data_IF_742359944227
#
_entry.id   IF_742359944227
#
_cell.length_a   1.000
_cell.length_b   1.000
_cell.length_c   1.000
_cell.angle_alpha   90.00
_cell.angle_beta   90.00
_cell.angle_gamma   90.00
#
_symmetry.space_group_name_H-M   'P 1'
#
loop_
_entity.id
_entity.type
_entity.pdbx_description
1 polymer ?
#
# COMPACT_ATOMS: atom_id res chain seq x y z
N UNK A 1 8.58 24.06 4.40
CA UNK A 1 7.21 23.24 4.69
C UNK A 1 7.31 22.09 3.28
N UNK A 2 7.38 22.93 2.01
CA UNK A 2 7.03 22.19 0.41
C UNK A 2 8.58 21.60 0.67
N UNK A 3 9.46 21.92 0.75
CA UNK A 3 10.74 21.07 0.68
C UNK A 3 10.69 19.84 0.93
N UNK A 4 10.48 19.98 2.16
CA UNK A 4 10.24 18.03 3.10
C UNK A 4 9.70 17.37 2.37
N UNK A 5 7.92 17.85 2.30
CA UNK A 5 7.11 17.17 1.32
C UNK A 5 7.63 16.51 -0.07
N UNK A 6 7.91 17.75 -0.66
CA UNK A 6 8.51 17.29 -2.06
C UNK A 6 9.42 15.80 -2.22
N UNK A 7 10.55 16.23 -1.01
CA UNK A 7 11.69 15.14 -0.74
C UNK A 7 10.45 13.39 -0.35
N UNK A 8 9.76 13.82 0.28
CA UNK A 8 8.65 12.31 0.69
C UNK A 8 8.43 11.88 -0.46
N UNK A 9 7.41 12.78 -1.31
CA UNK A 9 7.01 12.59 -2.10
C UNK A 9 7.77 11.74 -3.63
N UNK A 10 9.03 12.08 -3.61
CA UNK A 10 10.05 11.62 -4.34
C UNK A 10 10.06 10.57 -4.01
N UNK A 11 10.78 10.15 -3.03
CA UNK A 11 11.17 8.56 -2.12
C UNK A 11 10.11 7.91 -2.24
N UNK A 12 8.95 8.00 -2.14
CA UNK A 12 7.78 7.42 -2.40
C UNK A 12 7.90 7.03 -3.25
N UNK A 13 7.37 7.69 -4.60
CA UNK A 13 7.44 7.53 -6.22
C UNK A 13 7.86 6.65 -6.49
N UNK A 14 9.49 7.04 -5.88
CA UNK A 14 10.82 5.61 -6.26
C UNK A 14 10.70 5.09 -5.67
N UNK A 15 10.12 4.70 -4.44
CA UNK A 15 9.97 3.11 -3.52
C UNK A 15 8.73 2.45 -4.57
N UNK A 16 8.12 3.21 -5.39
CA UNK A 16 6.34 2.17 -5.63
C UNK A 16 6.71 1.65 -7.09
N UNK A 17 8.03 2.28 -7.57
CA UNK A 17 8.47 1.13 -8.66
C UNK A 17 8.88 -0.09 -8.46
N UNK A 18 9.73 -0.28 -7.19
CA UNK A 18 10.44 -1.25 -5.99
C UNK A 18 9.16 -2.21 -5.93
N UNK A 19 8.19 -1.55 -5.28
CA UNK A 19 6.97 -2.05 -4.76
C UNK A 19 5.87 -2.85 -6.33
N UNK A 20 6.28 -2.32 -7.28
CA UNK A 20 5.39 -2.95 -8.73
C UNK A 20 6.09 -4.04 -9.09
N UNK A 21 8.09 -3.74 -8.86
CA UNK A 21 8.59 -5.15 -9.44
C UNK A 21 8.48 -5.87 -8.64
N UNK A 22 8.05 -5.98 -7.41
CA UNK A 22 8.43 -6.66 -6.50
C UNK A 22 6.78 -7.55 -6.77
N UNK A 23 5.78 -6.76 -6.70
CA UNK A 23 4.34 -7.32 -6.71
C UNK A 23 4.38 -8.65 -7.96
N UNK A 24 4.86 -7.75 -9.39
CA UNK A 24 4.76 -8.76 -10.11
C UNK A 24 6.03 -9.63 -10.26
N UNK A 25 7.04 -9.82 -9.38
CA UNK A 25 7.55 -11.27 -9.20
C UNK A 25 7.34 -12.10 -8.18
N UNK A 26 6.24 -11.60 -6.86
CA UNK A 26 5.61 -12.96 -6.14
C UNK A 26 4.56 -12.95 -6.75
N UNK A 27 3.96 -12.60 -7.75
CA UNK A 27 3.21 -13.20 -8.53
C UNK A 27 3.40 -14.38 -9.61
N UNK A 28 4.31 -14.04 -9.67
CA UNK A 28 5.28 -14.76 -11.02
C UNK A 28 5.36 -16.50 -10.05
N UNK A 29 6.53 -15.81 -8.89
CA UNK A 29 7.01 -17.17 -8.28
C UNK A 29 5.52 -17.72 -7.70
N UNK A 30 4.52 -17.30 -7.39
CA UNK A 30 3.24 -18.13 -6.95
C UNK A 30 2.27 -18.58 -8.08
N UNK A 31 2.78 -18.40 -9.10
CA UNK A 31 2.01 -18.97 -10.50
C UNK A 31 0.85 -18.44 -10.83
N UNK A 32 0.36 -17.27 -10.06
CA UNK A 32 -0.54 -16.25 -9.96
C UNK A 32 -0.58 -15.68 -11.67
N UNK A 33 -1.29 -16.10 -12.64
CA UNK A 33 -2.07 -15.16 -13.25
C UNK A 33 -2.93 -14.21 -13.10
N UNK A 34 -2.80 -12.89 -12.83
CA UNK A 34 -3.75 -12.20 -12.40
C UNK A 34 -4.71 -11.18 -13.41
N UNK A 35 -6.12 -11.70 -13.78
CA UNK A 35 -6.67 -10.65 -14.42
C UNK A 35 -6.43 -9.17 -14.11
N UNK A 36 -6.31 -8.26 -15.42
CA UNK A 36 -6.37 -7.05 -15.30
C UNK A 36 -7.18 -5.93 -13.96
N UNK A 37 -8.36 -6.73 -13.91
CA UNK A 37 -9.16 -5.92 -12.72
C UNK A 37 -8.41 -6.91 -11.67
N UNK A 38 -8.03 -7.95 -11.42
CA UNK A 38 -7.51 -8.18 -10.01
C UNK A 38 -6.06 -6.90 -9.17
N UNK A 39 -5.17 -6.75 -10.94
CA UNK A 39 -4.12 -5.81 -10.49
C UNK A 39 -4.66 -4.49 -10.38
N UNK A 40 -5.57 -3.68 -10.32
CA UNK A 40 -6.15 -2.69 -10.48
C UNK A 40 -6.78 -3.13 -8.91
N UNK A 41 -7.33 -4.04 -8.49
CA UNK A 41 -7.85 -3.90 -6.85
C UNK A 41 -6.21 -3.74 -5.55
N UNK A 42 -5.65 -4.74 -6.65
CA UNK A 42 -3.94 -4.21 -5.83
C UNK A 42 -3.25 -2.80 -5.90
N UNK A 43 -3.46 -2.29 -7.21
CA UNK A 43 -3.20 -0.95 -7.54
C UNK A 43 -4.00 0.29 -6.10
N UNK A 44 -5.16 -0.32 -6.23
CA UNK A 44 -6.03 0.69 -5.64
C UNK A 44 -5.88 0.27 -4.15
N UNK A 45 -5.91 -0.71 -3.25
CA UNK A 45 -4.91 -1.26 -1.95
C UNK A 45 -3.88 -0.65 -1.57
N UNK A 46 -3.33 -0.58 -2.51
CA UNK A 46 -1.63 0.32 -2.62
C UNK A 46 -1.71 1.67 -2.31
N UNK A 47 -2.87 2.30 -3.35
CA UNK A 47 -2.91 3.82 -3.60
C UNK A 47 -3.30 3.99 -1.86
N UNK A 48 -4.17 3.11 -1.56
CA UNK A 48 -5.10 3.42 -0.33
C UNK A 48 -4.12 3.49 0.72
N UNK A 49 -3.10 2.50 1.13
CA UNK A 49 -1.85 2.41 1.88
C UNK A 49 -1.07 3.57 2.10
N UNK A 50 -0.66 4.24 0.90
CA UNK A 50 -0.24 5.74 0.44
C UNK A 50 -0.91 6.64 1.42
N UNK A 51 -1.96 6.88 1.03
CA UNK A 51 -2.90 8.15 1.58
C UNK A 51 -3.27 7.70 2.85
N UNK A 52 -3.30 6.79 3.51
CA UNK A 52 -3.21 7.05 4.90
C UNK A 52 -1.79 7.18 5.23
N UNK A 53 -1.07 6.78 4.85
CA UNK A 53 0.49 7.28 5.61
C UNK A 53 0.45 8.16 5.47
N UNK A 54 0.07 9.06 3.98
CA UNK A 54 0.52 10.89 3.84
C UNK A 54 -0.51 11.64 5.06
N UNK A 55 -1.79 10.75 5.41
CA UNK A 55 -2.66 11.23 6.49
C UNK A 55 -1.96 11.26 7.67
N UNK A 56 -1.19 10.55 8.17
CA UNK A 56 -0.93 10.31 9.36
C UNK A 56 0.14 10.96 9.57
N UNK A 57 1.44 11.13 8.56
CA UNK A 57 2.72 11.93 8.22
C UNK A 57 2.24 13.30 8.46
N UNK A 58 0.86 13.92 7.62
CA UNK A 58 0.69 15.17 7.78
C UNK A 58 0.11 15.29 9.09
N UNK A 59 -0.79 14.45 9.86
CA UNK A 59 -0.80 14.94 11.45
C UNK A 59 0.22 14.90 11.96
N UNK A 60 1.64 13.85 12.24
CA UNK A 60 2.89 14.51 12.79
C UNK A 60 3.39 15.73 12.36
N UNK A 61 3.34 15.99 11.21
CA UNK A 61 3.58 17.37 10.73
C UNK A 61 2.99 18.32 11.47
N UNK A 62 1.74 18.87 11.26
CA UNK A 62 1.38 19.84 12.24
C UNK A 62 1.04 19.22 14.21
N UNK A 63 1.92 18.63 14.20
CA UNK A 63 2.39 18.48 15.93
C UNK A 63 0.86 18.10 16.62
N UNK A 64 0.10 17.27 15.95
CA UNK A 64 -0.69 16.45 16.04
C UNK A 64 -0.28 14.39 16.23
N UNK A 65 1.35 14.59 16.40
CA UNK A 65 1.99 13.67 16.39
C UNK A 65 1.17 12.27 17.18
N UNK A 66 0.60 12.02 18.25
CA UNK A 66 -0.50 11.25 19.12
C UNK A 66 -1.68 10.63 18.45
N UNK A 67 -2.16 11.84 17.73
CA UNK A 67 -2.77 11.38 16.75
C UNK A 67 -2.65 10.57 15.26
N UNK A 68 -1.05 11.13 14.73
CA UNK A 68 -0.45 11.01 13.47
C UNK A 68 -0.20 9.30 13.74
N UNK A 69 0.08 9.16 14.99
CA UNK A 69 0.38 7.33 15.35
C UNK A 69 -0.73 6.49 15.82
N UNK A 70 -1.38 6.88 15.97
CA UNK A 70 -2.90 6.41 16.16
C UNK A 70 -3.42 5.73 15.22
N UNK A 71 -3.75 6.71 14.06
CA UNK A 71 -3.84 6.56 12.63
C UNK A 71 -3.41 5.61 11.67
N UNK A 72 -1.92 5.46 12.03
CA UNK A 72 -1.15 4.54 11.42
C UNK A 72 -0.93 3.17 11.83
N UNK A 73 -1.03 3.26 13.37
CA UNK A 73 -1.90 1.83 14.23
C UNK A 73 -2.89 1.60 13.43
N UNK A 74 -3.95 2.37 13.70
CA UNK A 74 -5.14 1.55 12.96
C UNK A 74 -5.35 0.92 11.05
N UNK A 75 -5.05 2.29 10.45
CA UNK A 75 -4.51 1.81 9.04
C UNK A 75 -3.80 0.52 8.62
N UNK A 76 -2.60 0.79 9.57
CA UNK A 76 -1.86 -0.75 9.60
C UNK A 76 -2.39 -1.66 9.88
N UNK A 77 -3.33 -2.08 10.66
CA UNK A 77 -4.36 -3.20 10.85
C UNK A 77 -5.41 -3.35 9.69
N UNK A 78 -6.06 -1.77 9.52
CA UNK A 78 -7.04 -1.86 8.40
C UNK A 78 -6.50 -2.63 6.56
N UNK A 79 -4.94 -2.63 6.50
CA UNK A 79 -4.44 -2.67 5.27
C UNK A 79 -3.98 -4.01 5.67
N UNK A 80 -3.67 -4.67 6.52
CA UNK A 80 -3.23 -6.17 7.02
C UNK A 80 -4.72 -6.95 6.41
N UNK A 81 -5.57 -6.34 7.18
CA UNK A 81 -7.03 -7.20 7.02
C UNK A 81 -7.41 -7.37 5.53
N UNK A 82 -7.37 -5.95 4.87
CA UNK A 82 -7.56 -6.36 3.37
C UNK A 82 -6.77 -6.99 2.74
N UNK A 83 -5.37 -6.42 2.73
CA UNK A 83 -3.88 -7.29 1.91
C UNK A 83 -4.24 -8.71 1.96
N UNK A 84 -4.70 -9.58 3.13
CA UNK A 84 -5.56 -10.86 3.55
C UNK A 84 -6.50 -10.91 3.04
N UNK A 85 -7.87 -10.50 2.79
CA UNK A 85 -8.37 -10.48 1.44
C UNK A 85 -8.41 -10.78 0.37
N UNK A 86 -7.74 -9.93 -0.07
CA UNK A 86 -7.36 -9.67 -1.64
C UNK A 86 -6.38 -10.75 -1.92
N UNK A 87 -5.19 -11.46 -0.84
CA UNK A 87 -4.64 -12.42 -1.27
C UNK A 87 -5.46 -13.87 -1.52
N UNK A 88 -6.41 -13.90 -0.35
CA UNK A 88 -7.59 -14.92 -0.81
C UNK A 88 -8.26 -15.02 -1.94
N UNK A 89 -8.46 -13.94 -2.16
CA UNK A 89 -9.69 -13.63 -3.74
C UNK A 89 -8.97 -14.03 -4.89
N UNK A 90 -7.41 -14.20 -4.89
CA UNK A 90 -6.21 -13.86 -5.94
C UNK A 90 -6.09 -15.18 -5.82
N UNK A 91 -5.81 -16.06 -4.90
CA UNK A 91 -6.15 -17.44 -4.88
C UNK A 91 -7.25 -18.33 -4.88
N UNK A 92 -8.18 -18.16 -5.09
CA UNK A 92 -9.78 -18.52 -5.01
C UNK A 92 -9.82 -19.47 -6.10
N UNK A 93 -9.30 -18.86 -7.33
CA UNK A 93 -9.42 -19.09 -8.45
C UNK A 93 -8.47 -20.03 -9.21
N UNK A 94 -7.58 -20.37 -8.58
CA UNK A 94 -6.54 -21.00 -8.65
C UNK A 94 -6.68 -22.26 -8.13
N UNK A 95 -6.63 -23.36 -8.89
CA UNK A 95 -6.72 -25.09 -8.36
C UNK A 95 -5.22 -25.11 -8.78
N UNK A 96 -4.63 -25.40 -7.58
CA UNK A 96 -3.18 -25.94 -7.47
C UNK A 96 -3.10 -27.31 -7.82
#
# INVERSE_FOLDING_TARGET
>A
MITNLVIFAFITGLLTGGVIAGAIAWTRDLGLNLKWWKWLMAAFWYMLLLLLVFAAFTLVGEGEAVAGWKILGIATVVMVILGAGLFRLFTAGHKQ
#
